data_IF_523151920843
#
_entry.id   IF_523151920843
#
_cell.length_a   1.000
_cell.length_b   1.000
_cell.length_c   1.000
_cell.angle_alpha   90.00
_cell.angle_beta   90.00
_cell.angle_gamma   90.00
#
_symmetry.space_group_name_H-M   'P 1'
#
loop_
_entity.id
_entity.type
_entity.pdbx_description
1 polymer ?
#
# COMPACT_ATOMS: atom_id res chain seq x y z
N UNK A 1 -12.09 -9.13 -21.99
CA UNK A 1 -11.76 -7.97 -20.39
C UNK A 1 -11.93 -9.27 -19.47
N UNK A 2 -10.88 -8.95 -18.65
CA UNK A 2 -11.16 -10.38 -17.32
C UNK A 2 -11.18 -8.81 -15.89
N UNK A 3 -12.31 -8.88 -15.06
CA UNK A 3 -12.09 -7.99 -13.59
C UNK A 3 -10.84 -8.75 -12.81
N UNK A 4 -10.18 -8.05 -12.57
CA UNK A 4 -9.83 -8.74 -10.63
C UNK A 4 -10.26 -8.02 -9.60
N UNK A 5 -10.21 -8.47 -8.63
CA UNK A 5 -10.65 -7.48 -7.27
C UNK A 5 -8.93 -7.83 -6.30
N UNK A 6 -8.68 -6.63 -5.81
CA UNK A 6 -7.71 -6.22 -4.80
C UNK A 6 -8.01 -6.25 -3.79
N UNK A 7 -8.42 -6.63 -2.50
CA UNK A 7 -8.69 -6.05 -1.40
C UNK A 7 -7.04 -6.11 -0.47
N UNK A 8 -7.64 -4.70 0.07
CA UNK A 8 -6.08 -4.30 1.22
C UNK A 8 -6.92 -4.08 2.68
N UNK A 9 -6.15 -4.79 3.48
CA UNK A 9 -6.74 -4.55 4.88
C UNK A 9 -5.75 -3.84 5.40
N UNK A 10 -6.14 -3.16 6.65
CA UNK A 10 -6.38 -1.68 6.75
C UNK A 10 -4.92 -2.25 7.78
N UNK A 11 -5.74 -2.91 8.83
CA UNK A 11 -5.06 -3.31 9.74
C UNK A 11 -3.73 -4.15 9.85
N UNK A 12 -3.87 -5.18 8.60
CA UNK A 12 -2.10 -5.36 8.39
C UNK A 12 -1.35 -4.19 7.98
N UNK A 13 -1.57 -3.13 6.95
CA UNK A 13 -0.92 -2.00 7.30
C UNK A 13 -0.75 -1.70 7.92
N UNK A 14 -1.22 -1.17 8.96
CA UNK A 14 -1.23 -0.29 10.15
C UNK A 14 0.20 -1.66 11.10
N UNK A 15 -0.19 -2.67 11.35
CA UNK A 15 0.65 -3.26 12.06
C UNK A 15 1.64 -3.36 11.49
N UNK A 16 2.09 -3.04 10.50
CA UNK A 16 3.65 -3.41 9.54
C UNK A 16 4.00 -1.83 9.80
N UNK A 17 3.21 -1.22 9.38
CA UNK A 17 4.00 0.23 9.47
C UNK A 17 4.68 0.76 10.93
N UNK A 18 3.96 -0.17 11.99
CA UNK A 18 3.62 -0.25 13.52
C UNK A 18 5.09 -0.57 13.93
N UNK A 19 5.73 -1.58 13.26
CA UNK A 19 6.81 -2.90 13.54
C UNK A 19 7.98 -1.55 13.09
N UNK A 20 8.02 -1.40 11.98
CA UNK A 20 9.00 -0.60 11.05
C UNK A 20 8.87 1.24 11.78
N UNK A 21 8.03 1.93 12.21
CA UNK A 21 8.27 2.61 13.14
C UNK A 21 8.74 2.31 14.59
N UNK A 22 8.27 1.44 15.64
CA UNK A 22 9.07 1.32 16.20
C UNK A 22 10.44 1.14 16.46
N UNK A 23 10.84 0.55 15.36
CA UNK A 23 12.51 -0.53 15.07
C UNK A 23 13.40 1.22 14.61
N UNK A 24 12.28 2.06 14.51
CA UNK A 24 12.88 3.69 13.87
C UNK A 24 13.10 4.52 15.01
N UNK A 25 12.02 4.36 15.84
CA UNK A 25 11.71 5.08 17.44
C UNK A 25 12.88 4.23 18.13
N UNK A 26 13.03 2.96 17.89
CA UNK A 26 13.78 2.60 19.50
C UNK A 26 13.38 2.09 20.35
N UNK A 27 11.90 2.20 20.28
CA UNK A 27 10.78 1.34 21.12
C UNK A 27 10.60 0.54 21.47
N UNK A 28 11.27 0.35 22.65
CA UNK A 28 10.69 -1.24 23.58
C UNK A 28 9.43 -1.33 23.35
N UNK A 29 8.50 -2.77 22.90
CA UNK A 29 7.14 -2.75 22.91
C UNK A 29 7.17 -4.07 23.89
N UNK A 30 6.14 -3.31 24.98
CA UNK A 30 5.63 -4.54 25.62
C UNK A 30 4.84 -5.45 25.36
N UNK A 31 4.46 -6.86 25.41
CA UNK A 31 3.52 -8.06 25.15
C UNK A 31 2.34 -7.80 26.04
N UNK A 32 2.06 -6.33 26.40
CA UNK A 32 1.10 -6.34 27.45
C UNK A 32 -0.80 -6.65 26.58
N UNK A 33 -1.09 -7.22 26.00
CA UNK A 33 -2.35 -7.18 25.17
C UNK A 33 -2.82 -6.12 24.42
N UNK A 34 -1.92 -5.47 24.13
CA UNK A 34 -2.49 -4.01 22.96
C UNK A 34 -1.27 -4.22 21.88
N UNK A 35 -2.00 -4.22 21.05
CA UNK A 35 -1.63 -4.09 19.78
C UNK A 35 -0.56 -3.63 19.56
N UNK A 36 0.73 -3.78 18.32
CA UNK A 36 1.95 -2.96 18.11
C UNK A 36 1.19 -1.43 17.51
N UNK A 37 0.60 -1.42 17.05
CA UNK A 37 -0.50 0.24 16.51
C UNK A 37 -0.54 0.97 17.53
N UNK A 38 -1.13 0.31 18.98
CA UNK A 38 -2.18 1.00 19.74
C UNK A 38 -0.40 1.19 20.99
N UNK A 39 0.39 0.90 20.86
CA UNK A 39 1.59 1.25 21.47
C UNK A 39 2.37 2.24 20.56
N UNK A 40 2.25 2.34 19.63
CA UNK A 40 3.29 3.05 18.88
C UNK A 40 2.49 4.00 18.54
N UNK A 41 1.19 4.18 18.42
CA UNK A 41 0.45 5.25 17.79
C UNK A 41 -0.71 5.34 18.62
N UNK A 42 -0.27 5.84 20.16
CA UNK A 42 -1.01 5.59 21.06
C UNK A 42 -2.18 6.29 21.51
N UNK A 43 -1.83 7.74 20.50
CA UNK A 43 -2.90 9.30 20.65
C UNK A 43 -3.92 9.27 19.94
N UNK A 44 -5.14 9.69 19.68
CA UNK A 44 -6.28 9.70 18.97
C UNK A 44 -5.29 10.42 17.75
N UNK A 45 -4.61 11.98 17.87
CA UNK A 45 -3.98 12.63 17.19
C UNK A 45 -3.05 11.80 16.11
N UNK A 46 -2.24 10.96 17.01
CA UNK A 46 -0.94 9.73 15.77
C UNK A 46 -2.06 8.98 14.97
N UNK A 47 -3.46 8.62 15.32
CA UNK A 47 -4.16 7.79 14.95
C UNK A 47 -5.15 8.48 13.45
N UNK A 48 -5.12 9.33 13.88
CA UNK A 48 -6.12 10.32 12.85
C UNK A 48 -5.06 11.26 11.71
N UNK A 49 -3.52 10.92 11.55
CA UNK A 49 -2.47 10.93 11.40
C UNK A 49 -2.29 9.64 10.30
N UNK A 50 -2.26 8.97 10.74
CA UNK A 50 -1.93 7.68 10.12
C UNK A 50 -3.07 7.44 8.90
N UNK A 51 -4.44 7.50 9.29
CA UNK A 51 -5.90 7.33 8.75
C UNK A 51 -5.56 8.56 7.64
N UNK A 52 -5.18 9.85 7.48
CA UNK A 52 -4.94 10.86 6.51
C UNK A 52 -3.61 10.24 5.84
N UNK A 53 -2.50 10.05 5.83
CA UNK A 53 -1.37 9.27 5.35
C UNK A 53 -2.30 7.74 4.98
N UNK A 54 -3.04 6.77 5.66
CA UNK A 54 -3.43 5.58 4.63
C UNK A 54 -4.33 6.41 3.55
N UNK A 55 -4.85 7.10 3.33
CA UNK A 55 -6.22 7.88 2.68
C UNK A 55 -5.53 8.37 1.22
N UNK A 56 -4.55 9.58 1.57
CA UNK A 56 -3.26 9.60 0.85
C UNK A 56 -2.62 8.81 0.15
N UNK A 57 -2.30 7.45 0.39
CA UNK A 57 -1.71 6.44 -0.05
C UNK A 57 -2.66 5.49 -1.24
N UNK A 58 -4.09 5.60 -0.83
CA UNK A 58 -5.12 4.88 -2.00
C UNK A 58 -5.46 5.35 -2.56
N UNK A 59 -5.29 7.19 -2.31
CA UNK A 59 -5.99 8.01 -3.39
C UNK A 59 -4.42 8.04 -4.40
N UNK A 60 -3.42 7.76 -4.71
CA UNK A 60 -2.13 7.57 -5.11
C UNK A 60 -2.05 6.48 -5.91
N UNK A 61 -2.19 5.25 -5.01
CA UNK A 61 -2.55 4.00 -6.04
C UNK A 61 -3.84 4.30 -7.30
N UNK A 62 -5.34 4.35 -6.40
CA UNK A 62 -6.32 4.71 -7.35
C UNK A 62 -5.56 5.58 -9.37
N UNK A 63 -4.62 6.37 -8.91
CA UNK A 63 -4.27 7.21 -9.62
C UNK A 63 -3.51 7.07 -10.42
N UNK A 64 -2.75 6.06 -10.23
CA UNK A 64 -1.54 5.21 -10.69
C UNK A 64 -2.20 4.35 -11.68
N UNK A 65 -3.61 3.27 -10.90
CA UNK A 65 -4.03 2.41 -11.69
C UNK A 65 -5.24 3.08 -12.76
N UNK A 66 -4.82 4.31 -12.88
CA UNK A 66 -6.20 4.99 -13.70
C UNK A 66 -6.66 4.56 -15.02
N UNK A 67 -5.85 3.80 -15.82
CA UNK A 67 -6.33 3.27 -16.92
C UNK A 67 -7.08 2.18 -16.82
N UNK A 68 -6.67 1.54 -15.88
CA UNK A 68 -7.65 0.19 -15.24
C UNK A 68 -8.51 0.08 -14.47
N UNK A 69 -8.76 0.78 -13.55
CA UNK A 69 -9.51 1.36 -12.36
C UNK A 69 -11.02 1.46 -12.87
N UNK A 70 -11.81 0.73 -12.17
CA UNK A 70 -13.19 -0.18 -12.60
C UNK A 70 -13.97 0.75 -11.61
N UNK A 71 -13.57 0.62 -10.25
CA UNK A 71 -14.40 0.95 -9.37
C UNK A 71 -13.61 0.63 -8.33
N UNK A 72 -13.84 1.78 -7.11
CA UNK A 72 -12.93 1.45 -5.38
C UNK A 72 -14.23 1.83 -4.51
N UNK A 73 -13.88 0.58 -3.46
CA UNK A 73 -14.79 1.26 -2.61
C UNK A 73 -14.13 1.40 -1.09
N UNK A 74 -14.17 1.56 0.06
CA UNK A 74 -13.38 2.04 1.31
C UNK A 74 -14.49 1.76 2.42
N UNK A 75 -13.97 1.14 3.47
CA UNK A 75 -14.57 0.55 4.59
C UNK A 75 -13.89 0.39 5.40
N UNK A 76 -14.52 0.27 6.75
CA UNK A 76 -13.82 0.20 7.84
C UNK A 76 -12.24 -0.96 8.19
N UNK A 77 -12.48 -2.25 7.14
CA UNK A 77 -12.01 -3.03 7.03
C UNK A 77 -10.44 -2.60 6.09
N UNK A 78 -10.82 -1.95 5.15
CA UNK A 78 -9.36 -1.10 4.36
C UNK A 78 -10.45 -0.97 3.42
N UNK A 79 -9.96 -1.24 1.93
CA UNK A 79 -10.12 -0.49 0.41
C UNK A 79 -10.24 -2.06 -0.54
N UNK A 80 -10.81 -1.59 -1.46
CA UNK A 80 -11.29 -2.58 -2.54
C UNK A 80 -10.81 -2.11 -3.48
N UNK A 81 -10.01 -2.46 -4.94
CA UNK A 81 -9.92 -1.80 -6.10
C UNK A 81 -10.55 -2.98 -6.99
N UNK A 82 -11.03 -2.90 -7.78
CA UNK A 82 -11.77 -3.38 -9.04
C UNK A 82 -11.33 -3.16 -10.20
N UNK A 83 -10.25 -3.60 -10.94
CA UNK A 83 -10.03 -3.56 -12.24
C UNK A 83 -9.99 -3.87 -13.25
N UNK A 84 -10.48 -3.42 -14.33
CA UNK A 84 -10.31 -3.91 -15.57
C UNK A 84 -9.13 -4.37 -16.85
N UNK A 85 -8.53 -5.52 -16.33
CA UNK A 85 -7.67 -5.75 -17.38
C UNK A 85 -7.97 -6.13 -18.58
N UNK A 86 -6.57 -6.08 -19.79
CA UNK A 86 -7.22 -6.23 -21.36
C UNK A 86 -7.19 -7.88 -20.97
N UNK A 87 -8.05 -8.50 -21.86
CA UNK A 87 -7.94 -10.08 -22.06
C UNK A 87 -6.45 -11.11 -21.86
N UNK A 88 -5.45 -10.11 -22.42
CA UNK A 88 -4.21 -11.00 -22.34
C UNK A 88 -3.75 -10.42 -21.10
N UNK A 89 -4.03 -10.04 -19.89
CA UNK A 89 -3.20 -9.93 -18.91
C UNK A 89 -2.68 -10.83 -18.23
N UNK A 90 -1.20 -10.93 -17.48
CA UNK A 90 -0.97 -11.94 -16.89
C UNK A 90 -1.86 -12.45 -15.77
N UNK A 91 -2.73 -13.23 -15.25
CA UNK A 91 -3.08 -13.50 -13.92
C UNK A 91 -2.11 -13.71 -13.36
N UNK A 92 -0.80 -14.33 -13.42
CA UNK A 92 -0.09 -14.46 -12.27
C UNK A 92 0.52 -13.48 -11.91
N UNK A 93 0.60 -12.14 -12.12
CA UNK A 93 1.15 -11.06 -12.12
C UNK A 93 0.12 -10.29 -10.71
N UNK A 94 -1.44 -10.69 -10.71
CA UNK A 94 -2.45 -10.15 -10.05
C UNK A 94 -1.55 -10.49 -8.45
N UNK A 95 -1.10 -11.24 -7.92
CA UNK A 95 -0.40 -11.44 -6.82
C UNK A 95 0.81 -10.48 -6.59
N UNK A 96 1.64 -10.37 -7.09
CA UNK A 96 2.78 -9.40 -7.20
C UNK A 96 2.14 -8.01 -7.25
N UNK A 97 0.89 -7.45 -7.30
CA UNK A 97 0.55 -6.54 -8.13
C UNK A 97 0.19 -5.81 -6.89
N UNK A 98 -0.84 -7.34 -6.21
CA UNK A 98 -1.42 -6.75 -4.53
C UNK A 98 -0.33 -6.09 -3.76
N UNK A 99 0.86 -7.24 -3.49
CA UNK A 99 1.94 -7.37 -2.39
C UNK A 99 2.63 -5.46 -3.28
N UNK A 100 2.89 -5.15 -4.16
CA UNK A 100 3.36 -4.04 -4.56
C UNK A 100 2.21 -2.94 -3.74
N UNK A 101 1.03 -2.94 -4.09
CA UNK A 101 0.47 -1.95 -3.74
C UNK A 101 0.36 -1.84 -1.98
N UNK A 102 0.52 -2.92 -1.04
CA UNK A 102 0.20 -3.22 -0.02
C UNK A 102 1.96 -2.19 0.23
N UNK A 103 2.97 -2.68 0.25
CA UNK A 103 3.89 -2.08 0.05
C UNK A 103 4.33 -0.62 0.01
N UNK A 104 3.83 -0.14 -1.31
CA UNK A 104 3.85 0.91 -1.45
C UNK A 104 3.11 2.32 -0.29
N UNK A 105 1.95 1.27 0.30
CA UNK A 105 1.38 2.16 1.17
C UNK A 105 2.07 2.29 2.40
N UNK A 106 2.82 1.19 2.81
CA UNK A 106 3.45 0.50 4.40
C UNK A 106 4.44 1.93 4.00
N UNK A 107 5.10 1.72 2.95
CA UNK A 107 6.02 3.01 2.39
C UNK A 107 6.37 4.66 2.40
N UNK A 108 4.76 4.67 1.92
CA UNK A 108 4.37 5.87 2.08
C UNK A 108 3.98 6.42 3.52
N UNK A 109 3.72 5.92 4.36
CA UNK A 109 3.25 6.11 5.32
C UNK A 109 4.29 6.14 6.48
N UNK A 110 5.48 5.11 6.45
CA UNK A 110 6.70 5.42 7.31
C UNK A 110 7.45 6.66 6.76
N UNK A 111 7.44 6.67 5.65
CA UNK A 111 8.02 8.39 4.71
C UNK A 111 7.21 9.78 5.42
N UNK A 112 5.77 9.71 5.31
CA UNK A 112 5.40 10.65 5.64
C UNK A 112 5.41 11.12 7.28
N UNK A 113 5.52 10.15 8.11
CA UNK A 113 5.21 9.88 9.60
C UNK A 113 6.65 10.22 9.79
N UNK A 114 8.05 9.88 9.40
CA UNK A 114 9.63 10.18 9.56
C UNK A 114 9.51 11.73 9.06
N UNK A 115 8.82 12.11 8.25
CA UNK A 115 8.91 13.73 7.70
C UNK A 115 8.18 14.61 8.70
N UNK A 116 7.25 14.16 9.65
CA UNK A 116 6.65 14.45 10.53
C UNK A 116 7.48 14.49 11.93
N UNK A 117 8.25 13.57 12.28
CA UNK A 117 8.96 13.28 13.56
C UNK A 117 10.24 13.63 13.30
N UNK A 118 10.64 14.42 12.08
CA UNK A 118 11.64 14.37 12.05
C UNK A 118 12.71 13.78 11.61
N UNK A 119 12.69 12.46 11.04
CA UNK A 119 13.32 11.31 11.13
C UNK A 119 13.64 10.92 9.48
N UNK A 120 15.09 10.65 9.17
CA UNK A 120 15.20 10.57 7.87
C UNK A 120 14.06 9.47 7.46
N UNK A 121 13.91 10.09 6.41
CA UNK A 121 12.36 9.77 5.52
C UNK A 121 12.82 9.14 4.23
N UNK A 122 14.01 9.74 3.76
CA UNK A 122 14.46 9.61 2.26
C UNK A 122 14.53 8.37 1.79
N UNK A 123 14.87 7.08 2.39
CA UNK A 123 14.72 5.36 2.24
C UNK A 123 13.46 4.94 1.75
N UNK A 124 12.73 5.40 2.87
CA UNK A 124 11.25 4.90 2.71
C UNK A 124 10.56 5.63 1.07
N UNK A 125 10.77 6.68 1.21
CA UNK A 125 9.94 7.86 0.13
C UNK A 125 10.86 7.71 -1.60
N UNK A 126 11.97 7.34 -1.34
CA UNK A 126 12.56 6.97 -2.53
C UNK A 126 11.58 5.43 -2.91
N UNK A 127 11.72 4.54 -1.78
CA UNK A 127 11.04 3.34 -2.25
C UNK A 127 9.65 3.23 -2.72
N UNK A 128 9.08 3.95 -2.12
CA UNK A 128 7.60 4.46 -2.20
C UNK A 128 7.44 4.93 -3.43
N UNK A 129 8.58 5.58 -3.98
CA UNK A 129 8.18 6.24 -5.64
C UNK A 129 8.49 5.15 -6.16
N UNK A 130 9.66 4.40 -6.43
CA UNK A 130 9.65 3.44 -7.36
C UNK A 130 8.36 2.28 -6.89
N UNK A 131 8.21 2.32 -6.10
CA UNK A 131 6.77 1.32 -5.86
C UNK A 131 5.60 1.86 -6.77
N UNK A 132 5.12 2.71 -7.12
CA UNK A 132 4.49 3.65 -7.48
C UNK A 132 4.44 3.76 -8.66
N UNK A 133 5.51 4.21 -9.49
CA UNK A 133 5.93 3.83 -10.50
C UNK A 133 5.88 2.57 -11.35
N UNK A 134 6.36 1.10 -10.52
CA UNK A 134 6.32 -0.25 -10.68
C UNK A 134 4.85 -0.73 -11.08
N UNK A 135 3.53 -0.12 -10.05
CA UNK A 135 2.42 -0.32 -10.03
C UNK A 135 1.54 0.22 -11.30
N UNK A 136 2.26 1.27 -11.77
CA UNK A 136 1.61 2.08 -12.97
C UNK A 136 1.78 0.79 -14.03
N UNK A 137 2.68 0.64 -14.31
CA UNK A 137 3.41 -0.34 -14.86
C UNK A 137 3.14 -1.61 -15.14
N UNK A 138 2.88 -2.33 -14.14
CA UNK A 138 1.93 -3.50 -13.78
C UNK A 138 0.72 -4.05 -14.50
N UNK A 139 0.09 -2.96 -14.57
CA UNK A 139 -1.22 -2.28 -15.43
C UNK A 139 -1.07 -3.13 -17.09
N UNK A 140 -0.11 -2.15 -17.44
CA UNK A 140 0.28 -2.50 -18.63
C UNK A 140 0.84 -4.06 -19.11
N UNK A 141 1.20 -5.30 -18.06
CA UNK A 141 1.76 -6.43 -18.52
C UNK A 141 0.62 -7.59 -19.27
N UNK A 142 1.17 -7.81 -20.40
CA UNK A 142 0.30 -9.05 -21.00
C UNK A 142 1.08 -9.78 -21.19
N UNK A 143 0.20 -11.16 -21.82
CA UNK A 143 0.79 -12.58 -21.66
C UNK A 143 1.77 -11.92 -23.29
N UNK A 144 2.57 -12.76 -24.01
CA UNK A 144 3.19 -12.44 -25.53
C UNK A 144 2.11 -13.41 -26.45
N UNK A 145 2.39 -12.82 -27.32
CA UNK A 145 1.50 -13.71 -28.43
C UNK A 145 2.15 -14.74 -28.58
N UNK A 146 1.47 -15.73 -29.28
CA UNK A 146 1.69 -17.00 -29.64
C UNK A 146 2.39 -16.64 -30.85
N UNK A 147 3.91 -17.13 -30.96
CA UNK A 147 4.40 -17.04 -32.17
C UNK A 147 3.53 -18.37 -33.70
N UNK A 148 3.25 -18.16 -34.55
CA UNK A 148 2.66 -19.28 -34.92
C UNK A 148 3.74 -19.50 -36.42
N UNK A 149 4.45 -20.49 -36.14
CA UNK A 149 5.17 -20.46 -37.48
C UNK A 149 4.74 -21.98 -37.86
#
# INVERSE_FOLDING_TARGET
MADITIQIDKQEVYEEVSKVTAYIGGKNVDANGKTLYDQVFGTDADKEMIDSFFSSATSNVATALEHTLKDMETNDIGFNLTLRMPGNFRTTMEKPLTESIIEYIENSIVAAWCAITKKDEESYATKASALLQQINAMQYLRQRPKRNF
#
